data_IF_783181393660
#
_entry.id   IF_783181393660
#
_cell.length_a   1.000
_cell.length_b   1.000
_cell.length_c   1.000
_cell.angle_alpha   90.00
_cell.angle_beta   90.00
_cell.angle_gamma   90.00
#
_symmetry.space_group_name_H-M   'P 1'
#
loop_
_entity.id
_entity.type
_entity.pdbx_description
1 polymer ?
2 non-polymer ?
3 non-polymer ?
4 water ?
#
# COMPACT_ATOMS: atom_id res chain seq x y z
N UNK A 7 -20.27 8.41 -3.63
CA UNK A 7 -19.31 7.31 -3.18
C UNK A 7 -19.91 5.99 -3.65
N UNK A 8 -19.16 5.15 -4.34
CA UNK A 8 -19.73 3.93 -4.98
C UNK A 8 -18.65 2.89 -5.29
N UNK A 9 -17.35 3.21 -5.28
CA UNK A 9 -16.33 2.17 -5.62
C UNK A 9 -15.96 1.35 -4.39
N UNK A 10 -15.84 0.03 -4.56
CA UNK A 10 -15.52 -0.89 -3.45
C UNK A 10 -14.30 -1.71 -3.86
N UNK A 11 -13.10 -1.33 -3.42
CA UNK A 11 -11.93 -2.18 -3.64
C UNK A 11 -12.19 -3.54 -3.01
N UNK A 12 -11.58 -4.60 -3.55
CA UNK A 12 -11.67 -5.92 -2.96
C UNK A 12 -11.00 -5.94 -1.57
N UNK A 13 -11.34 -6.97 -0.81
CA UNK A 13 -10.85 -7.20 0.56
C UNK A 13 -9.33 -6.99 0.59
N UNK A 14 -8.83 -6.19 1.52
CA UNK A 14 -7.37 -6.06 1.82
C UNK A 14 -6.62 -5.55 0.59
N UNK A 15 -7.26 -4.70 -0.21
CA UNK A 15 -6.68 -4.14 -1.44
C UNK A 15 -5.54 -3.18 -1.12
N UNK A 16 -4.44 -3.31 -1.86
CA UNK A 16 -3.37 -2.31 -1.79
C UNK A 16 -2.58 -2.29 -3.09
N UNK A 17 -2.06 -1.12 -3.42
CA UNK A 17 -0.99 -1.00 -4.43
C UNK A 17 0.29 -1.53 -3.77
N UNK A 18 1.02 -2.36 -4.49
CA UNK A 18 2.34 -2.90 -4.05
C UNK A 18 3.45 -2.05 -4.68
N UNK A 19 3.31 -1.76 -5.95
CA UNK A 19 4.36 -1.02 -6.70
C UNK A 19 3.69 -0.51 -7.98
N UNK A 20 4.42 0.26 -8.78
CA UNK A 20 3.94 0.63 -10.14
C UNK A 20 3.45 -0.64 -10.86
N UNK A 21 2.18 -0.66 -11.24
CA UNK A 21 1.62 -1.76 -12.04
C UNK A 21 1.29 -3.02 -11.25
N UNK A 22 1.41 -3.01 -9.92
CA UNK A 22 1.21 -4.23 -9.10
C UNK A 22 0.27 -3.92 -7.93
N UNK A 23 -0.75 -4.76 -7.81
CA UNK A 23 -1.76 -4.68 -6.72
C UNK A 23 -1.86 -6.03 -6.03
N UNK A 24 -2.39 -6.02 -4.80
CA UNK A 24 -2.71 -7.23 -4.02
C UNK A 24 -4.11 -7.08 -3.43
N UNK A 25 -4.79 -8.19 -3.24
CA UNK A 25 -6.10 -8.24 -2.56
C UNK A 25 -6.45 -9.67 -2.19
N UNK A 26 -7.58 -9.79 -1.50
CA UNK A 26 -8.37 -11.02 -1.43
C UNK A 26 -9.26 -11.16 -2.64
N UNK A 27 -10.16 -12.14 -2.56
CA UNK A 27 -10.95 -12.60 -3.72
C UNK A 27 -11.92 -11.50 -4.11
N UNK A 28 -11.85 -10.95 -5.33
CA UNK A 28 -12.86 -9.99 -5.78
C UNK A 28 -14.23 -10.62 -6.03
N UNK A 29 -15.29 -9.88 -5.70
CA UNK A 29 -16.68 -10.29 -6.04
C UNK A 29 -17.29 -9.18 -6.91
N UNK A 30 -18.51 -9.37 -7.40
CA UNK A 30 -19.09 -8.46 -8.41
C UNK A 30 -19.19 -7.02 -7.85
N UNK A 31 -19.29 -6.83 -6.53
CA UNK A 31 -19.36 -5.48 -5.92
C UNK A 31 -18.04 -4.72 -6.17
N UNK A 32 -16.95 -5.45 -6.46
CA UNK A 32 -15.59 -4.86 -6.63
C UNK A 32 -15.27 -4.57 -8.11
N UNK A 33 -16.09 -5.03 -9.06
CA UNK A 33 -15.72 -5.00 -10.50
C UNK A 33 -15.63 -3.55 -10.97
N UNK A 34 -16.53 -2.66 -10.58
CA UNK A 34 -16.47 -1.24 -11.04
C UNK A 34 -15.15 -0.62 -10.56
N UNK A 35 -14.70 -0.92 -9.35
CA UNK A 35 -13.37 -0.44 -8.85
C UNK A 35 -12.25 -1.05 -9.70
N UNK A 36 -12.24 -2.37 -9.91
CA UNK A 36 -11.12 -3.04 -10.63
C UNK A 36 -11.03 -2.47 -12.05
N UNK A 37 -12.15 -2.05 -12.61
CA UNK A 37 -12.16 -1.46 -13.98
C UNK A 37 -11.31 -0.21 -14.03
N UNK A 38 -11.28 0.59 -12.97
CA UNK A 38 -10.54 1.87 -12.95
C UNK A 38 -9.04 1.60 -13.03
N UNK A 39 -8.57 0.36 -12.75
CA UNK A 39 -7.13 0.03 -12.73
C UNK A 39 -6.61 -0.35 -14.12
N UNK A 40 -7.47 -0.67 -15.09
CA UNK A 40 -7.03 -1.11 -16.44
C UNK A 40 -6.08 -2.30 -16.35
N UNK A 41 -6.48 -3.34 -15.63
CA UNK A 41 -5.66 -4.56 -15.42
C UNK A 41 -5.39 -5.25 -16.75
N UNK A 42 -4.18 -5.77 -16.92
CA UNK A 42 -3.86 -6.70 -18.03
C UNK A 42 -3.95 -8.15 -17.54
N UNK A 43 -3.71 -8.36 -16.24
CA UNK A 43 -3.44 -9.70 -15.63
C UNK A 43 -3.99 -9.81 -14.21
N UNK A 44 -4.37 -11.03 -13.84
CA UNK A 44 -4.60 -11.45 -12.44
C UNK A 44 -3.70 -12.66 -12.20
N UNK A 45 -2.97 -12.63 -11.08
CA UNK A 45 -2.24 -13.81 -10.56
C UNK A 45 -3.06 -14.32 -9.38
N UNK A 46 -3.64 -15.50 -9.56
CA UNK A 46 -4.60 -16.09 -8.61
C UNK A 46 -3.92 -17.28 -7.92
N UNK A 47 -3.81 -17.26 -6.60
CA UNK A 47 -2.96 -18.23 -5.85
C UNK A 47 -3.78 -19.32 -5.14
N UNK A 48 -5.06 -19.50 -5.46
CA UNK A 48 -5.91 -20.58 -4.85
C UNK A 48 -6.19 -21.67 -5.87
N UNK A 49 -6.37 -22.93 -5.44
CA UNK A 49 -6.68 -24.02 -6.37
C UNK A 49 -8.13 -24.04 -6.86
N UNK A 50 -9.06 -23.38 -6.18
CA UNK A 50 -10.51 -23.47 -6.54
C UNK A 50 -10.74 -22.88 -7.92
N UNK A 51 -11.67 -23.44 -8.74
CA UNK A 51 -11.96 -22.84 -10.05
C UNK A 51 -12.50 -21.42 -9.87
N UNK A 52 -12.20 -20.55 -10.81
CA UNK A 52 -12.69 -19.15 -10.83
C UNK A 52 -14.20 -19.17 -11.03
N UNK A 53 -14.98 -18.42 -10.25
CA UNK A 53 -16.43 -18.34 -10.47
C UNK A 53 -16.82 -17.76 -11.84
N UNK A 54 -18.01 -18.12 -12.32
CA UNK A 54 -18.51 -17.71 -13.67
C UNK A 54 -18.61 -16.18 -13.73
N UNK A 55 -19.10 -15.54 -12.67
CA UNK A 55 -19.17 -14.06 -12.52
C UNK A 55 -17.78 -13.43 -12.82
N UNK A 56 -16.74 -13.96 -12.18
CA UNK A 56 -15.35 -13.46 -12.32
C UNK A 56 -14.85 -13.71 -13.75
N UNK A 57 -15.09 -14.89 -14.30
CA UNK A 57 -14.64 -15.25 -15.66
C UNK A 57 -15.28 -14.28 -16.67
N UNK A 58 -16.56 -13.94 -16.49
CA UNK A 58 -17.22 -13.01 -17.43
C UNK A 58 -16.55 -11.63 -17.31
N UNK A 59 -16.22 -11.18 -16.10
CA UNK A 59 -15.52 -9.90 -15.87
C UNK A 59 -14.17 -9.90 -16.59
N UNK A 60 -13.39 -10.96 -16.42
CA UNK A 60 -12.07 -11.10 -17.10
C UNK A 60 -12.26 -11.02 -18.62
N UNK A 61 -13.22 -11.78 -19.15
CA UNK A 61 -13.43 -11.87 -20.61
C UNK A 61 -13.88 -10.49 -21.10
N UNK A 62 -14.82 -9.85 -20.40
CA UNK A 62 -15.32 -8.52 -20.82
C UNK A 62 -14.19 -7.49 -20.86
N UNK A 63 -13.18 -7.59 -20.01
CA UNK A 63 -12.17 -6.53 -19.78
C UNK A 63 -10.80 -6.90 -20.37
N UNK A 64 -10.70 -8.05 -21.03
CA UNK A 64 -9.47 -8.52 -21.69
C UNK A 64 -8.37 -8.82 -20.69
N UNK A 65 -8.71 -9.34 -19.52
CA UNK A 65 -7.72 -9.62 -18.42
C UNK A 65 -7.29 -11.08 -18.48
N UNK A 66 -5.99 -11.35 -18.51
CA UNK A 66 -5.43 -12.73 -18.56
C UNK A 66 -5.39 -13.26 -17.13
N UNK A 67 -5.87 -14.48 -16.92
CA UNK A 67 -5.79 -15.17 -15.60
C UNK A 67 -4.62 -16.16 -15.55
N UNK A 68 -3.68 -15.93 -14.65
CA UNK A 68 -2.60 -16.87 -14.28
C UNK A 68 -2.94 -17.52 -12.93
N UNK A 69 -3.17 -18.83 -12.91
CA UNK A 69 -3.55 -19.55 -11.67
C UNK A 69 -2.38 -20.46 -11.25
N UNK A 70 -1.89 -20.27 -10.04
CA UNK A 70 -0.85 -21.07 -9.37
C UNK A 70 -1.45 -21.48 -8.05
N UNK A 71 -2.16 -22.59 -8.06
CA UNK A 71 -3.07 -22.98 -6.96
C UNK A 71 -2.28 -23.51 -5.78
N UNK A 72 -2.12 -22.71 -4.74
CA UNK A 72 -1.38 -23.12 -3.52
C UNK A 72 -2.44 -23.60 -2.51
N UNK A 73 -2.33 -24.84 -2.04
CA UNK A 73 -3.27 -25.38 -1.03
C UNK A 73 -3.12 -24.54 0.24
N UNK A 74 -4.25 -24.12 0.83
CA UNK A 74 -4.28 -23.49 2.15
C UNK A 74 -3.84 -24.49 3.20
N UNK A 75 -2.96 -24.09 4.10
CA UNK A 75 -2.50 -24.93 5.25
C UNK A 75 -2.29 -24.00 6.43
N UNK A 76 -2.61 -24.48 7.63
CA UNK A 76 -2.46 -23.72 8.90
C UNK A 76 -1.24 -24.25 9.66
N UNK A 77 -0.50 -23.35 10.28
CA UNK A 77 0.52 -23.64 11.33
C UNK A 77 -0.13 -24.61 12.31
N UNK A 78 0.60 -25.61 12.86
CA UNK A 78 2.03 -25.80 12.63
C UNK A 78 2.46 -26.70 11.46
N UNK A 79 1.53 -27.20 10.66
CA UNK A 79 1.83 -28.18 9.57
C UNK A 79 1.64 -27.55 8.17
N UNK A 80 2.67 -26.91 7.64
CA UNK A 80 2.56 -26.07 6.42
C UNK A 80 3.24 -26.74 5.23
N UNK A 81 2.76 -26.41 4.03
CA UNK A 81 3.39 -26.74 2.72
C UNK A 81 4.46 -25.67 2.46
N UNK A 82 5.50 -26.03 1.73
CA UNK A 82 6.54 -25.04 1.32
C UNK A 82 6.33 -24.82 -0.17
N UNK A 83 5.35 -23.98 -0.55
CA UNK A 83 4.96 -23.95 -1.98
C UNK A 83 5.99 -23.25 -2.89
N UNK A 84 7.27 -23.61 -2.77
CA UNK A 84 8.39 -22.88 -3.43
C UNK A 84 8.18 -22.76 -4.94
N UNK A 85 7.87 -23.87 -5.63
CA UNK A 85 7.74 -23.88 -7.11
C UNK A 85 6.61 -22.93 -7.52
N UNK A 86 5.44 -23.01 -6.89
CA UNK A 86 4.28 -22.16 -7.27
C UNK A 86 4.58 -20.68 -7.02
N UNK A 87 5.22 -20.32 -5.91
CA UNK A 87 5.58 -18.91 -5.64
C UNK A 87 6.53 -18.45 -6.76
N UNK A 88 7.49 -19.28 -7.15
CA UNK A 88 8.51 -18.86 -8.15
C UNK A 88 7.85 -18.73 -9.52
N UNK A 89 6.91 -19.60 -9.87
CA UNK A 89 6.14 -19.47 -11.13
C UNK A 89 5.36 -18.16 -11.11
N UNK A 90 4.74 -17.82 -10.00
CA UNK A 90 3.98 -16.55 -9.86
C UNK A 90 4.93 -15.35 -9.95
N UNK A 91 6.12 -15.45 -9.35
CA UNK A 91 7.12 -14.35 -9.41
C UNK A 91 7.55 -14.11 -10.87
N UNK A 92 7.84 -15.18 -11.62
CA UNK A 92 8.26 -15.10 -13.05
C UNK A 92 7.19 -14.27 -13.81
N UNK A 93 5.92 -14.51 -13.57
CA UNK A 93 4.82 -13.75 -14.26
C UNK A 93 4.79 -12.31 -13.77
N UNK A 94 4.88 -12.11 -12.47
CA UNK A 94 4.83 -10.79 -11.80
C UNK A 94 5.94 -9.88 -12.30
N UNK A 95 7.14 -10.40 -12.56
CA UNK A 95 8.31 -9.57 -12.88
C UNK A 95 8.28 -9.15 -14.35
N UNK A 96 7.42 -9.75 -15.18
CA UNK A 96 7.31 -9.40 -16.62
C UNK A 96 6.37 -8.19 -16.76
N UNK A 97 6.90 -7.01 -17.09
CA UNK A 97 6.12 -5.75 -17.14
C UNK A 97 5.01 -5.82 -18.19
N UNK A 98 5.13 -6.68 -19.20
CA UNK A 98 4.09 -6.85 -20.25
C UNK A 98 2.77 -7.31 -19.59
N UNK A 99 2.83 -7.93 -18.41
CA UNK A 99 1.63 -8.43 -17.68
C UNK A 99 1.00 -7.33 -16.83
N UNK A 100 1.65 -6.17 -16.69
CA UNK A 100 1.19 -5.07 -15.81
C UNK A 100 0.16 -4.22 -16.55
N UNK A 101 -0.82 -3.60 -15.87
CA UNK A 101 -1.05 -3.77 -14.44
C UNK A 101 -1.59 -5.15 -14.06
N UNK A 102 -1.12 -5.66 -12.93
CA UNK A 102 -1.46 -7.04 -12.45
C UNK A 102 -1.99 -6.96 -11.02
N UNK A 103 -3.05 -7.70 -10.78
CA UNK A 103 -3.61 -7.91 -9.43
C UNK A 103 -3.24 -9.31 -8.96
N UNK A 104 -2.55 -9.38 -7.84
CA UNK A 104 -2.26 -10.65 -7.12
C UNK A 104 -3.42 -10.86 -6.16
N UNK A 105 -4.08 -12.03 -6.15
CA UNK A 105 -5.06 -12.30 -5.08
C UNK A 105 -5.11 -13.77 -4.71
N UNK A 106 -5.52 -14.00 -3.48
CA UNK A 106 -5.86 -15.32 -2.95
C UNK A 106 -7.28 -15.20 -2.38
N UNK A 107 -7.58 -15.82 -1.25
CA UNK A 107 -8.94 -15.77 -0.68
C UNK A 107 -9.09 -14.47 0.12
N UNK A 108 -8.20 -14.22 1.08
CA UNK A 108 -8.26 -12.99 1.93
C UNK A 108 -7.07 -12.07 1.67
N UNK A 109 -6.05 -12.53 0.96
CA UNK A 109 -4.94 -11.65 0.58
C UNK A 109 -3.94 -11.46 1.71
N UNK A 110 -3.82 -12.42 2.62
CA UNK A 110 -2.93 -12.29 3.82
C UNK A 110 -1.73 -13.23 3.74
N UNK A 111 -1.94 -14.52 3.43
CA UNK A 111 -0.91 -15.57 3.57
C UNK A 111 -0.24 -15.85 2.20
N UNK A 112 -0.97 -16.44 1.27
CA UNK A 112 -0.40 -16.80 -0.06
C UNK A 112 0.05 -15.51 -0.76
N UNK A 113 -0.82 -14.51 -0.81
CA UNK A 113 -0.51 -13.19 -1.42
C UNK A 113 0.65 -12.56 -0.65
N UNK A 114 0.62 -12.59 0.69
CA UNK A 114 1.66 -12.01 1.54
C UNK A 114 3.04 -12.60 1.24
N UNK A 115 3.11 -13.92 1.06
CA UNK A 115 4.37 -14.65 0.76
C UNK A 115 4.91 -14.19 -0.60
N UNK A 116 4.05 -14.12 -1.61
CA UNK A 116 4.51 -13.72 -2.95
C UNK A 116 5.06 -12.29 -2.87
N UNK A 117 4.33 -11.38 -2.24
CA UNK A 117 4.78 -9.96 -2.13
C UNK A 117 6.08 -9.90 -1.32
N UNK A 118 6.19 -10.66 -0.22
CA UNK A 118 7.42 -10.65 0.59
C UNK A 118 8.62 -11.08 -0.24
N UNK A 119 8.46 -12.10 -1.09
CA UNK A 119 9.57 -12.59 -1.95
C UNK A 119 9.91 -11.52 -3.01
N UNK A 120 8.93 -10.81 -3.56
CA UNK A 120 9.20 -9.63 -4.41
C UNK A 120 10.04 -8.62 -3.61
N UNK A 121 9.66 -8.31 -2.36
CA UNK A 121 10.42 -7.29 -1.60
C UNK A 121 11.88 -7.75 -1.40
N UNK A 122 12.09 -9.03 -1.23
CA UNK A 122 13.46 -9.57 -1.02
C UNK A 122 14.27 -9.34 -2.31
N UNK A 123 13.68 -9.57 -3.47
CA UNK A 123 14.33 -9.25 -4.77
C UNK A 123 14.58 -7.75 -4.88
N UNK A 124 13.72 -6.91 -4.29
CA UNK A 124 13.91 -5.44 -4.29
C UNK A 124 14.90 -5.01 -3.18
N UNK A 125 15.53 -5.94 -2.47
CA UNK A 125 16.65 -5.69 -1.52
C UNK A 125 16.17 -5.03 -0.24
N UNK A 126 14.90 -5.19 0.13
CA UNK A 126 14.42 -4.72 1.45
C UNK A 126 15.01 -5.59 2.57
N UNK A 127 15.41 -4.98 3.67
CA UNK A 127 15.83 -5.75 4.85
C UNK A 127 14.62 -6.55 5.34
N UNK A 128 14.88 -7.72 5.91
CA UNK A 128 13.84 -8.68 6.29
C UNK A 128 12.81 -8.01 7.21
N UNK A 129 13.27 -7.26 8.21
CA UNK A 129 12.34 -6.66 9.20
C UNK A 129 11.35 -5.74 8.47
N UNK A 130 11.76 -5.05 7.39
CA UNK A 130 10.86 -4.17 6.61
C UNK A 130 9.83 -5.02 5.82
N UNK A 131 10.28 -6.16 5.27
CA UNK A 131 9.41 -7.12 4.55
C UNK A 131 8.37 -7.66 5.53
N UNK A 132 8.81 -8.08 6.71
CA UNK A 132 7.90 -8.68 7.71
C UNK A 132 6.91 -7.64 8.21
N UNK A 133 7.33 -6.38 8.40
CA UNK A 133 6.43 -5.30 8.85
C UNK A 133 5.25 -5.17 7.86
N UNK A 134 5.54 -5.19 6.58
CA UNK A 134 4.50 -5.03 5.55
C UNK A 134 3.58 -6.27 5.55
N UNK A 135 4.18 -7.46 5.57
CA UNK A 135 3.43 -8.73 5.68
C UNK A 135 2.45 -8.67 6.88
N UNK A 136 2.94 -8.27 8.05
CA UNK A 136 2.18 -8.19 9.34
C UNK A 136 1.01 -7.20 9.20
N UNK A 137 1.22 -6.09 8.49
CA UNK A 137 0.17 -5.04 8.33
C UNK A 137 -1.09 -5.68 7.73
N UNK A 138 -0.96 -6.57 6.76
CA UNK A 138 -2.12 -7.23 6.12
C UNK A 138 -2.56 -8.45 6.93
N UNK A 139 -1.62 -9.24 7.41
CA UNK A 139 -1.98 -10.52 8.09
C UNK A 139 -2.58 -10.25 9.48
N UNK A 140 -2.14 -9.18 10.15
CA UNK A 140 -2.68 -8.68 11.43
C UNK A 140 -2.67 -9.83 12.46
N UNK A 141 -3.81 -10.16 13.08
CA UNK A 141 -3.83 -11.18 14.16
C UNK A 141 -3.59 -12.58 13.58
N UNK A 142 -3.62 -12.75 12.26
CA UNK A 142 -3.36 -14.07 11.61
C UNK A 142 -1.96 -14.13 10.99
N UNK A 143 -1.05 -13.24 11.38
CA UNK A 143 0.37 -13.31 10.93
C UNK A 143 0.90 -14.70 11.33
N UNK A 144 1.61 -15.35 10.42
CA UNK A 144 2.18 -16.69 10.69
C UNK A 144 3.69 -16.62 10.65
N UNK A 145 4.33 -17.25 11.60
CA UNK A 145 5.82 -17.32 11.60
C UNK A 145 6.26 -18.10 10.35
N UNK A 146 5.52 -19.15 9.98
CA UNK A 146 5.90 -20.00 8.82
C UNK A 146 5.97 -19.17 7.52
N UNK A 147 5.04 -18.23 7.33
CA UNK A 147 5.06 -17.37 6.11
C UNK A 147 6.37 -16.56 6.12
N UNK A 148 6.74 -16.03 7.28
CA UNK A 148 7.90 -15.13 7.40
C UNK A 148 9.18 -15.96 7.28
N UNK A 149 9.19 -17.15 7.85
CA UNK A 149 10.35 -18.06 7.69
C UNK A 149 10.56 -18.40 6.21
N UNK A 150 9.49 -18.65 5.46
CA UNK A 150 9.56 -18.93 4.01
C UNK A 150 10.32 -17.79 3.30
N UNK A 151 9.97 -16.55 3.61
CA UNK A 151 10.65 -15.34 3.10
C UNK A 151 12.11 -15.29 3.59
N UNK A 152 12.37 -15.61 4.87
CA UNK A 152 13.74 -15.59 5.45
C UNK A 152 14.63 -16.53 4.63
N UNK A 153 14.14 -17.72 4.30
CA UNK A 153 14.92 -18.84 3.68
C UNK A 153 15.02 -18.62 2.17
N UNK A 154 14.08 -17.93 1.57
CA UNK A 154 13.93 -17.83 0.09
C UNK A 154 15.25 -17.38 -0.53
N UNK A 155 15.81 -18.23 -1.38
CA UNK A 155 17.09 -17.97 -2.08
C UNK A 155 16.80 -17.13 -3.33
N UNK A 156 17.25 -15.88 -3.38
CA UNK A 156 16.96 -14.98 -4.54
C UNK A 156 17.83 -15.33 -5.78
N UNK A 157 18.85 -16.17 -5.64
CA UNK A 157 19.85 -16.52 -6.72
C UNK A 157 19.24 -16.55 -8.13
N UNK A 158 18.14 -17.29 -8.39
CA UNK A 158 17.65 -17.53 -9.78
C UNK A 158 16.94 -16.32 -10.40
N UNK A 159 16.73 -15.26 -9.65
CA UNK A 159 15.94 -14.08 -10.08
C UNK A 159 16.84 -12.85 -10.09
N UNK A 160 18.14 -13.03 -9.83
CA UNK A 160 19.21 -12.01 -9.89
C UNK A 160 19.99 -12.19 -11.19
N UNK B 7 20.68 -7.42 1.08
CA UNK B 7 19.44 -6.71 1.61
C UNK B 7 19.94 -5.47 2.34
N UNK B 8 19.42 -4.30 2.03
CA UNK B 8 19.99 -3.04 2.58
C UNK B 8 18.97 -1.90 2.54
N UNK B 9 17.83 -2.02 1.85
CA UNK B 9 16.89 -0.88 1.80
C UNK B 9 15.92 -0.95 2.98
N UNK B 10 15.67 0.18 3.58
CA UNK B 10 14.80 0.30 4.79
C UNK B 10 13.77 1.39 4.53
N UNK B 11 12.58 1.00 4.04
CA UNK B 11 11.49 1.96 3.92
C UNK B 11 11.19 2.60 5.28
N UNK B 12 10.73 3.86 5.29
CA UNK B 12 10.37 4.50 6.54
C UNK B 12 9.18 3.77 7.21
N UNK B 13 8.98 4.08 8.48
CA UNK B 13 7.90 3.55 9.35
C UNK B 13 6.57 3.60 8.56
N UNK B 14 5.84 2.49 8.52
CA UNK B 14 4.44 2.47 8.00
C UNK B 14 4.41 2.95 6.53
N UNK B 15 5.44 2.64 5.75
CA UNK B 15 5.55 3.03 4.33
C UNK B 15 4.55 2.24 3.47
N UNK B 16 3.87 2.94 2.58
CA UNK B 16 3.05 2.29 1.55
C UNK B 16 2.89 3.20 0.34
N UNK B 17 2.78 2.58 -0.82
CA UNK B 17 2.25 3.24 -2.02
C UNK B 17 0.75 3.48 -1.79
N UNK B 18 0.28 4.66 -2.07
CA UNK B 18 -1.17 5.00 -2.00
C UNK B 18 -1.74 4.89 -3.41
N UNK B 19 -1.04 5.48 -4.38
CA UNK B 19 -1.54 5.53 -5.78
C UNK B 19 -0.35 5.80 -6.66
N UNK B 20 -0.58 5.88 -7.96
CA UNK B 20 0.51 6.27 -8.90
C UNK B 20 1.10 7.60 -8.40
N UNK B 21 2.40 7.64 -8.14
CA UNK B 21 3.10 8.86 -7.74
C UNK B 21 2.82 9.31 -6.30
N UNK B 22 2.15 8.52 -5.47
CA UNK B 22 1.79 8.98 -4.09
C UNK B 22 2.17 7.90 -3.08
N UNK B 23 2.89 8.31 -2.05
CA UNK B 23 3.35 7.42 -0.96
C UNK B 23 2.93 8.02 0.38
N UNK B 24 2.88 7.18 1.40
CA UNK B 24 2.62 7.59 2.80
C UNK B 24 3.66 6.92 3.70
N UNK B 25 4.03 7.59 4.79
CA UNK B 25 4.89 7.00 5.84
C UNK B 25 4.83 7.85 7.11
N UNK B 26 5.50 7.34 8.13
CA UNK B 26 5.95 8.15 9.26
C UNK B 26 7.27 8.84 8.94
N UNK B 27 7.91 9.38 9.98
CA UNK B 27 9.02 10.32 9.81
C UNK B 27 10.25 9.55 9.32
N UNK B 28 10.79 9.87 8.12
CA UNK B 28 12.00 9.22 7.66
C UNK B 28 13.21 9.61 8.53
N UNK B 29 14.12 8.68 8.77
CA UNK B 29 15.43 8.98 9.38
C UNK B 29 16.51 8.57 8.38
N UNK B 30 17.78 8.79 8.71
CA UNK B 30 18.90 8.62 7.74
C UNK B 30 18.97 7.17 7.25
N UNK B 31 18.54 6.17 8.04
CA UNK B 31 18.56 4.75 7.62
C UNK B 31 17.59 4.51 6.46
N UNK B 32 16.62 5.43 6.24
CA UNK B 32 15.58 5.32 5.19
C UNK B 32 15.99 6.06 3.90
N UNK B 33 17.03 6.89 3.90
CA UNK B 33 17.35 7.80 2.78
C UNK B 33 17.62 6.99 1.50
N UNK B 34 18.40 5.90 1.56
CA UNK B 34 18.77 5.14 0.33
C UNK B 34 17.49 4.55 -0.28
N UNK B 35 16.54 4.10 0.54
CA UNK B 35 15.24 3.61 0.01
C UNK B 35 14.48 4.77 -0.65
N UNK B 36 14.35 5.92 0.03
CA UNK B 36 13.58 7.06 -0.53
C UNK B 36 14.22 7.53 -1.85
N UNK B 37 15.54 7.42 -2.00
CA UNK B 37 16.20 7.78 -3.28
C UNK B 37 15.65 6.93 -4.42
N UNK B 38 15.29 5.66 -4.17
CA UNK B 38 14.78 4.77 -5.24
C UNK B 38 13.43 5.28 -5.77
N UNK B 39 12.70 6.13 -5.04
CA UNK B 39 11.34 6.58 -5.45
C UNK B 39 11.38 7.80 -6.37
N UNK B 40 12.52 8.45 -6.51
CA UNK B 40 12.64 9.67 -7.34
C UNK B 40 11.63 10.73 -6.88
N UNK B 41 11.52 10.99 -5.58
CA UNK B 41 10.52 11.97 -5.09
C UNK B 41 10.77 13.37 -5.67
N UNK B 42 9.70 14.07 -6.01
CA UNK B 42 9.74 15.53 -6.30
C UNK B 42 9.34 16.34 -5.06
N UNK B 43 8.51 15.77 -4.19
CA UNK B 43 7.80 16.51 -3.11
C UNK B 43 7.68 15.64 -1.87
N UNK B 44 7.66 16.29 -0.71
CA UNK B 44 7.19 15.74 0.58
C UNK B 44 6.10 16.65 1.07
N UNK B 45 4.96 16.07 1.43
CA UNK B 45 3.89 16.75 2.21
C UNK B 45 4.07 16.33 3.66
N UNK B 46 4.48 17.28 4.49
CA UNK B 46 4.86 17.06 5.89
C UNK B 46 3.75 17.68 6.77
N UNK B 47 3.11 16.87 7.60
CA UNK B 47 1.88 17.29 8.30
C UNK B 47 2.14 17.59 9.78
N UNK B 48 3.39 17.75 10.23
CA UNK B 48 3.70 18.12 11.64
C UNK B 48 4.17 19.58 11.68
N UNK B 49 3.90 20.31 12.79
CA UNK B 49 4.36 21.70 12.93
C UNK B 49 5.83 21.83 13.31
N UNK B 50 6.49 20.80 13.83
CA UNK B 50 7.90 20.91 14.34
C UNK B 50 8.82 21.20 13.16
N UNK B 51 9.86 22.03 13.33
CA UNK B 51 10.83 22.27 12.25
C UNK B 51 11.42 20.95 11.72
N UNK B 52 11.63 20.84 10.42
CA UNK B 52 12.30 19.68 9.80
C UNK B 52 13.71 19.60 10.35
N UNK B 53 14.16 18.44 10.85
CA UNK B 53 15.54 18.31 11.31
C UNK B 53 16.59 18.53 10.22
N UNK B 54 17.77 18.96 10.65
CA UNK B 54 18.89 19.33 9.74
C UNK B 54 19.23 18.13 8.83
N UNK B 55 19.28 16.93 9.38
CA UNK B 55 19.54 15.66 8.64
C UNK B 55 18.58 15.54 7.46
N UNK B 56 17.29 15.68 7.75
CA UNK B 56 16.21 15.52 6.75
C UNK B 56 16.29 16.69 5.78
N UNK B 57 16.61 17.90 6.26
CA UNK B 57 16.70 19.06 5.35
C UNK B 57 17.81 18.81 4.33
N UNK B 58 18.97 18.36 4.79
CA UNK B 58 20.13 18.12 3.92
C UNK B 58 19.74 17.07 2.87
N UNK B 59 19.00 16.03 3.27
CA UNK B 59 18.52 15.00 2.32
C UNK B 59 17.60 15.62 1.26
N UNK B 60 16.60 16.43 1.67
CA UNK B 60 15.68 17.12 0.72
C UNK B 60 16.48 17.94 -0.29
N UNK B 61 17.40 18.76 0.21
CA UNK B 61 18.15 19.70 -0.64
C UNK B 61 19.01 18.91 -1.62
N UNK B 62 19.77 17.92 -1.13
CA UNK B 62 20.69 17.08 -1.95
C UNK B 62 19.92 16.37 -3.06
N UNK B 63 18.70 15.93 -2.78
CA UNK B 63 17.96 15.04 -3.69
C UNK B 63 16.96 15.85 -4.53
N UNK B 64 16.93 17.16 -4.40
CA UNK B 64 16.05 17.98 -5.25
C UNK B 64 14.57 17.75 -4.92
N UNK B 65 14.22 17.66 -3.64
CA UNK B 65 12.83 17.40 -3.18
C UNK B 65 12.29 18.69 -2.60
N UNK B 66 11.09 19.09 -3.02
CA UNK B 66 10.37 20.26 -2.46
C UNK B 66 9.63 19.83 -1.18
N UNK B 67 9.75 20.61 -0.11
CA UNK B 67 9.02 20.41 1.16
C UNK B 67 7.77 21.30 1.17
N UNK B 68 6.61 20.68 1.33
CA UNK B 68 5.33 21.35 1.61
C UNK B 68 4.95 21.04 3.06
N UNK B 69 4.94 22.03 3.93
CA UNK B 69 4.66 21.79 5.36
C UNK B 69 3.28 22.36 5.69
N UNK B 70 2.36 21.51 6.13
CA UNK B 70 1.02 21.92 6.63
C UNK B 70 0.92 21.37 8.04
N UNK B 71 1.39 22.13 9.01
CA UNK B 71 1.55 21.68 10.39
C UNK B 71 0.22 21.49 11.07
N UNK B 72 -0.17 20.25 11.33
CA UNK B 72 -1.39 19.92 12.09
C UNK B 72 -0.93 19.56 13.51
N UNK B 73 -1.46 20.24 14.52
CA UNK B 73 -1.11 19.96 15.93
C UNK B 73 -1.51 18.50 16.21
N UNK B 74 -0.61 17.72 16.82
CA UNK B 74 -0.76 16.27 17.08
C UNK B 74 -1.51 15.97 18.38
N UNK B 75 -2.80 16.29 18.43
CA UNK B 75 -3.71 16.09 19.60
C UNK B 75 -3.98 14.61 19.82
N UNK B 76 -4.38 14.28 21.06
CA UNK B 76 -4.87 12.94 21.48
C UNK B 76 -6.40 12.96 21.63
N UNK B 77 -7.05 11.84 21.30
CA UNK B 77 -8.48 11.61 21.64
C UNK B 77 -8.59 11.64 23.16
N UNK B 78 -9.70 12.17 23.73
CA UNK B 78 -10.80 12.70 22.94
C UNK B 78 -10.76 14.21 22.63
N UNK B 79 -9.58 14.82 22.58
CA UNK B 79 -9.41 16.30 22.50
C UNK B 79 -8.75 16.69 21.18
N UNK B 80 -9.33 16.18 20.08
CA UNK B 80 -8.77 16.24 18.69
C UNK B 80 -9.62 17.24 17.89
N UNK B 81 -8.95 18.03 17.05
CA UNK B 81 -9.57 19.17 16.31
C UNK B 81 -8.79 19.31 14.99
N UNK B 82 -9.00 18.39 14.05
CA UNK B 82 -8.22 18.38 12.76
C UNK B 82 -8.65 19.58 11.92
N UNK B 83 -7.71 20.50 11.58
CA UNK B 83 -8.05 21.67 10.77
C UNK B 83 -8.35 21.26 9.32
N UNK B 84 -9.61 21.45 8.94
CA UNK B 84 -10.12 21.29 7.56
C UNK B 84 -9.21 22.03 6.58
N UNK B 85 -8.79 23.28 6.89
CA UNK B 85 -8.02 24.17 5.98
C UNK B 85 -6.70 23.51 5.57
N UNK B 86 -5.99 22.92 6.53
CA UNK B 86 -4.65 22.34 6.26
C UNK B 86 -4.81 21.07 5.42
N UNK B 87 -5.80 20.23 5.71
CA UNK B 87 -6.05 19.04 4.86
C UNK B 87 -6.40 19.52 3.44
N UNK B 88 -7.20 20.57 3.32
CA UNK B 88 -7.61 21.12 2.00
C UNK B 88 -6.39 21.61 1.22
N UNK B 89 -5.50 22.35 1.87
CA UNK B 89 -4.27 22.86 1.21
C UNK B 89 -3.42 21.66 0.79
N UNK B 90 -3.30 20.63 1.63
CA UNK B 90 -2.46 19.46 1.35
C UNK B 90 -3.07 18.67 0.18
N UNK B 91 -4.40 18.51 0.13
CA UNK B 91 -5.05 17.82 -1.01
C UNK B 91 -4.73 18.54 -2.32
N UNK B 92 -4.74 19.88 -2.36
CA UNK B 92 -4.49 20.63 -3.62
C UNK B 92 -3.09 20.27 -4.14
N UNK B 93 -2.10 20.12 -3.27
CA UNK B 93 -0.72 19.73 -3.65
C UNK B 93 -0.72 18.31 -4.22
N UNK B 94 -1.39 17.39 -3.53
CA UNK B 94 -1.52 15.96 -3.89
C UNK B 94 -2.17 15.84 -5.28
N UNK B 95 -3.16 16.67 -5.59
CA UNK B 95 -3.92 16.57 -6.88
C UNK B 95 -3.10 17.13 -8.05
N UNK B 96 -2.05 17.92 -7.81
CA UNK B 96 -1.23 18.45 -8.93
C UNK B 96 -0.16 17.42 -9.28
N UNK B 97 -0.29 16.71 -10.40
CA UNK B 97 0.65 15.65 -10.86
C UNK B 97 2.10 16.19 -10.98
N UNK B 98 2.30 17.50 -11.18
CA UNK B 98 3.66 18.10 -11.30
C UNK B 98 4.42 17.86 -9.99
N UNK B 99 3.71 17.71 -8.86
CA UNK B 99 4.35 17.47 -7.54
C UNK B 99 4.73 15.99 -7.36
N UNK B 100 4.32 15.09 -8.24
CA UNK B 100 4.55 13.63 -8.11
C UNK B 100 5.93 13.31 -8.65
N UNK B 101 6.63 12.30 -8.10
CA UNK B 101 6.18 11.52 -6.95
C UNK B 101 6.22 12.28 -5.61
N UNK B 102 5.21 12.05 -4.78
CA UNK B 102 5.08 12.77 -3.48
C UNK B 102 4.96 11.74 -2.35
N UNK B 103 5.71 11.98 -1.28
CA UNK B 103 5.59 11.25 0.01
C UNK B 103 4.84 12.14 0.99
N UNK B 104 3.72 11.65 1.50
CA UNK B 104 3.00 12.25 2.65
C UNK B 104 3.60 11.64 3.91
N UNK B 105 4.03 12.45 4.88
CA UNK B 105 4.41 11.86 6.18
C UNK B 105 4.07 12.77 7.35
N UNK B 106 3.88 12.14 8.48
CA UNK B 106 3.74 12.81 9.79
C UNK B 106 4.80 12.18 10.69
N UNK B 107 4.47 11.91 11.94
CA UNK B 107 5.44 11.29 12.88
C UNK B 107 5.41 9.77 12.71
N UNK B 108 4.26 9.12 12.88
CA UNK B 108 4.16 7.64 12.73
C UNK B 108 3.41 7.27 11.44
N UNK B 109 2.74 8.22 10.80
CA UNK B 109 2.03 7.94 9.55
C UNK B 109 0.70 7.25 9.75
N UNK B 110 0.06 7.46 10.90
CA UNK B 110 -1.20 6.76 11.26
C UNK B 110 -2.38 7.74 11.24
N UNK B 111 -2.25 8.91 11.83
CA UNK B 111 -3.41 9.78 12.13
C UNK B 111 -3.53 10.93 11.13
N UNK B 112 -2.60 11.88 11.17
CA UNK B 112 -2.64 13.03 10.24
C UNK B 112 -2.49 12.50 8.80
N UNK B 113 -1.52 11.63 8.56
CA UNK B 113 -1.30 10.99 7.24
C UNK B 113 -2.55 10.20 6.84
N UNK B 114 -3.12 9.43 7.77
CA UNK B 114 -4.31 8.60 7.50
C UNK B 114 -5.50 9.48 7.12
N UNK B 115 -5.62 10.63 7.77
CA UNK B 115 -6.71 11.59 7.54
C UNK B 115 -6.62 12.15 6.12
N UNK B 116 -5.42 12.52 5.66
CA UNK B 116 -5.23 13.12 4.32
C UNK B 116 -5.50 12.03 3.26
N UNK B 117 -4.99 10.83 3.48
CA UNK B 117 -5.22 9.74 2.52
C UNK B 117 -6.72 9.41 2.45
N UNK B 118 -7.40 9.34 3.59
CA UNK B 118 -8.85 9.04 3.62
C UNK B 118 -9.64 10.05 2.80
N UNK B 119 -9.30 11.33 2.94
CA UNK B 119 -9.97 12.40 2.16
C UNK B 119 -9.67 12.26 0.66
N UNK B 120 -8.45 11.88 0.27
CA UNK B 120 -8.15 11.57 -1.14
C UNK B 120 -9.06 10.43 -1.61
N UNK B 121 -9.24 9.38 -0.80
CA UNK B 121 -10.07 8.22 -1.23
C UNK B 121 -11.51 8.67 -1.42
N UNK B 122 -11.98 9.62 -0.62
CA UNK B 122 -13.35 10.14 -0.72
C UNK B 122 -13.48 10.85 -2.09
N UNK B 123 -12.47 11.61 -2.51
CA UNK B 123 -12.46 12.24 -3.86
C UNK B 123 -12.43 11.16 -4.95
N UNK B 124 -11.82 10.02 -4.69
CA UNK B 124 -11.74 8.89 -5.66
C UNK B 124 -13.04 8.05 -5.59
N UNK B 125 -14.04 8.45 -4.80
CA UNK B 125 -15.41 7.87 -4.78
C UNK B 125 -15.41 6.50 -4.11
N UNK B 126 -14.46 6.23 -3.20
CA UNK B 126 -14.49 4.99 -2.41
C UNK B 126 -15.63 5.08 -1.39
N UNK B 127 -16.35 3.97 -1.17
CA UNK B 127 -17.31 3.80 -0.05
C UNK B 127 -16.56 4.03 1.26
N UNK B 128 -17.22 4.65 2.23
CA UNK B 128 -16.61 4.95 3.54
C UNK B 128 -16.01 3.70 4.17
N UNK B 129 -16.68 2.54 4.15
CA UNK B 129 -16.16 1.35 4.87
C UNK B 129 -14.83 0.92 4.23
N UNK B 130 -14.63 1.13 2.94
CA UNK B 130 -13.36 0.82 2.24
C UNK B 130 -12.26 1.79 2.69
N UNK B 131 -12.61 3.05 2.81
CA UNK B 131 -11.67 4.11 3.28
C UNK B 131 -11.23 3.76 4.72
N UNK B 132 -12.20 3.45 5.57
CA UNK B 132 -11.92 3.18 7.00
C UNK B 132 -11.05 1.93 7.15
N UNK B 133 -11.32 0.92 6.32
CA UNK B 133 -10.54 -0.33 6.38
C UNK B 133 -9.06 -0.03 6.10
N UNK B 134 -8.79 0.79 5.10
CA UNK B 134 -7.40 1.17 4.76
C UNK B 134 -6.76 1.97 5.89
N UNK B 135 -7.48 2.95 6.41
CA UNK B 135 -7.04 3.76 7.58
C UNK B 135 -6.65 2.83 8.73
N UNK B 136 -7.53 1.88 9.04
CA UNK B 136 -7.37 0.97 10.20
C UNK B 136 -6.14 0.08 10.00
N UNK B 137 -5.84 -0.30 8.76
CA UNK B 137 -4.68 -1.18 8.47
C UNK B 137 -3.40 -0.51 9.01
N UNK B 138 -3.26 0.81 8.85
CA UNK B 138 -2.05 1.54 9.32
C UNK B 138 -2.19 1.94 10.79
N UNK B 139 -3.37 2.37 11.21
CA UNK B 139 -3.54 2.89 12.58
C UNK B 139 -3.53 1.73 13.59
N UNK B 140 -4.02 0.56 13.17
CA UNK B 140 -4.04 -0.70 13.96
C UNK B 140 -4.63 -0.41 15.37
N UNK B 141 -3.91 -0.67 16.45
CA UNK B 141 -4.47 -0.53 17.82
C UNK B 141 -4.66 0.94 18.20
N UNK B 142 -4.13 1.90 17.43
CA UNK B 142 -4.31 3.35 17.68
C UNK B 142 -5.31 3.98 16.70
N UNK B 143 -6.18 3.18 16.06
CA UNK B 143 -7.27 3.73 15.22
C UNK B 143 -8.12 4.68 16.08
N UNK B 144 -8.43 5.85 15.54
CA UNK B 144 -9.25 6.85 16.26
C UNK B 144 -10.58 7.05 15.53
N UNK B 145 -11.67 6.98 16.29
CA UNK B 145 -13.00 7.29 15.72
C UNK B 145 -12.96 8.74 15.18
N UNK B 146 -12.32 9.67 15.87
CA UNK B 146 -12.29 11.09 15.46
C UNK B 146 -11.65 11.25 14.07
N UNK B 147 -10.61 10.48 13.73
CA UNK B 147 -9.98 10.57 12.39
C UNK B 147 -10.99 10.14 11.32
N UNK B 148 -11.75 9.07 11.59
CA UNK B 148 -12.70 8.48 10.60
C UNK B 148 -13.91 9.39 10.49
N UNK B 149 -14.38 9.95 11.60
CA UNK B 149 -15.49 10.93 11.61
C UNK B 149 -15.08 12.14 10.76
N UNK B 150 -13.85 12.61 10.90
CA UNK B 150 -13.30 13.72 10.09
C UNK B 150 -13.48 13.40 8.60
N UNK B 151 -13.10 12.19 8.19
CA UNK B 151 -13.27 11.73 6.79
C UNK B 151 -14.78 11.64 6.43
N UNK B 152 -15.62 11.15 7.34
CA UNK B 152 -17.11 11.01 7.19
C UNK B 152 -17.67 12.40 6.84
N UNK B 153 -17.20 13.44 7.53
CA UNK B 153 -17.79 14.81 7.45
C UNK B 153 -17.15 15.62 6.32
N UNK B 154 -15.94 15.28 5.87
CA UNK B 154 -15.12 16.18 5.01
C UNK B 154 -15.88 16.47 3.71
N UNK B 155 -16.13 17.75 3.44
CA UNK B 155 -16.92 18.21 2.28
C UNK B 155 -16.01 18.24 1.05
N UNK B 156 -16.35 17.48 0.01
CA UNK B 156 -15.50 17.34 -1.20
C UNK B 156 -15.93 18.31 -2.29
N UNK B 157 -16.96 19.14 -2.05
CA UNK B 157 -17.58 20.10 -3.00
C UNK B 157 -16.54 20.99 -3.71
N UNK B 158 -15.61 21.60 -2.97
CA UNK B 158 -14.63 22.59 -3.50
C UNK B 158 -13.79 21.93 -4.59
N UNK B 159 -13.70 20.60 -4.60
CA UNK B 159 -13.06 19.79 -5.67
C UNK B 159 -14.17 19.25 -6.59
X LIG C 1 -9.37 -18.84 7.57
X LIG C 1 -8.22 -18.27 6.76
X LIG C 1 -8.23 -18.72 5.32
X LIG C 1 -9.44 -20.35 7.43
X LIG C 1 -9.60 -20.73 5.91
X LIG C 1 -8.44 -20.22 5.14
X LIG C 1 -8.43 -22.71 3.63
X LIG C 1 -6.40 -21.19 3.45
X LIG C 1 -7.72 -21.63 2.93
X LIG C 1 -8.05 -21.33 1.54
X LIG C 1 -8.63 -20.45 3.68
X LIG C 1 -10.79 -20.14 5.31
X LIG C 1 -12.01 -21.03 4.71
X LIG C 1 -12.86 -21.28 5.87
X LIG C 1 -11.37 -22.23 4.16
X LIG C 1 -12.61 -20.10 3.70
X LIG C 1 -10.59 -20.85 8.22
X LIG C 1 -10.54 -22.27 8.99
X LIG C 1 -11.93 -22.74 8.74
X LIG C 1 -10.23 -21.90 10.40
X LIG C 1 -9.50 -23.07 8.29
X LIG C 1 -9.18 -18.47 8.96
X LIG C 1 -10.39 -18.02 10.01
X LIG C 1 -9.76 -16.84 10.68
X LIG C 1 -10.84 -19.20 11.01
X LIG C 1 -11.50 -17.62 9.09
X LIG C 1 -8.39 -16.83 6.80
X LIG C 1 -7.34 -15.80 7.45
X LIG C 1 -8.19 -14.80 8.19
X LIG C 1 -6.66 -15.18 6.29
X LIG C 1 -6.43 -16.55 8.34
X LIG C 1 -6.94 -18.51 4.70
X LIG C 1 -6.74 -17.27 3.85
X LIG C 1 -8.10 -16.94 3.31
X LIG C 1 -6.05 -16.30 4.73
X LIG C 1 -5.75 -17.42 2.71
X LIG C 1 -4.89 -16.31 2.01
X LIG C 1 -5.78 -15.99 0.94
X LIG C 1 -3.75 -17.16 1.62
X LIG C 1 -4.61 -15.19 2.88
X LIG D 1 6.06 -30.96 -5.28
X LIG D 1 4.87 -30.19 -5.89
X LIG D 1 3.80 -29.99 -4.82
X LIG D 1 4.37 -29.09 -3.71
X LIG D 1 5.61 -29.77 -3.05
X LIG D 1 6.71 -30.16 -4.10
X LIG D 1 6.99 -31.25 -6.34
X LIG D 1 7.00 -32.70 -7.07
X LIG D 1 7.33 -33.57 -5.90
X LIG D 1 5.66 -32.93 -7.68
X LIG D 1 8.12 -32.59 -8.05
X LIG D 1 5.32 -28.91 -6.44
X LIG D 1 4.83 -28.28 -7.86
X LIG D 1 3.79 -29.23 -8.37
X LIG D 1 6.09 -28.33 -8.62
X LIG D 1 4.32 -26.96 -7.44
X LIG D 1 2.58 -29.40 -5.42
X LIG D 1 1.43 -30.28 -6.23
X LIG D 1 1.01 -31.23 -5.16
X LIG D 1 2.11 -30.92 -7.38
X LIG D 1 0.41 -29.27 -6.58
X LIG D 1 3.33 -28.74 -2.71
X LIG D 1 2.85 -27.18 -2.42
X LIG D 1 2.48 -26.64 -3.77
X LIG D 1 4.12 -26.63 -1.89
X LIG D 1 1.71 -27.24 -1.49
X LIG D 1 6.14 -28.84 -2.09
X LIG D 1 6.18 -29.17 -0.51
X LIG D 1 7.53 -28.64 -0.18
X LIG D 1 6.07 -30.64 -0.42
X LIG D 1 5.07 -28.40 0.09
X LIG D 1 7.86 -30.96 -3.51
X LIG D 1 9.55 -30.64 -3.39
X LIG D 1 9.05 -29.79 -2.28
X LIG D 1 9.44 -30.12 -4.98
X LIG D 1 9.60 -32.33 -3.26
X LIG E 1 2.00 8.79 20.43
X LIG E 1 1.35 9.04 19.07
X LIG E 1 1.90 10.33 18.38
X LIG E 1 2.11 10.08 21.26
X LIG E 1 2.90 11.17 20.47
X LIG E 1 2.14 11.50 19.23
X LIG E 1 2.86 14.23 19.73
X LIG E 1 1.00 13.80 18.08
X LIG E 1 2.44 13.97 18.35
X LIG E 1 3.31 14.42 17.25
X LIG E 1 2.89 12.43 18.38
X LIG E 1 4.28 10.79 20.14
X LIG E 1 5.51 11.60 20.81
X LIG E 1 5.37 11.22 22.22
X LIG E 1 5.23 13.02 20.48
X LIG E 1 6.77 11.08 20.19
X LIG E 1 2.82 9.78 22.50
X LIG E 1 2.56 10.56 23.88
X LIG E 1 3.89 10.77 24.48
X LIG E 1 1.75 9.59 24.57
X LIG E 1 1.87 11.80 23.47
X LIG E 1 1.27 7.73 21.17
X LIG E 1 2.03 6.47 22.01
X LIG E 1 1.34 5.20 21.65
X LIG E 1 1.93 6.88 23.41
X LIG E 1 3.43 6.52 21.52
X LIG E 1 1.71 7.89 18.25
X LIG E 1 0.68 6.78 17.62
X LIG E 1 1.31 5.45 17.84
X LIG E 1 0.58 7.23 16.19
X LIG E 1 -0.60 6.92 18.33
X LIG E 1 0.98 10.93 17.38
X LIG E 1 1.22 10.37 16.02
X LIG E 1 2.66 9.84 16.04
X LIG E 1 0.19 9.26 15.99
X LIG E 1 0.94 11.20 14.73
X LIG E 1 0.63 10.81 13.34
X LIG E 1 -0.32 11.77 13.01
X LIG E 1 1.88 10.97 12.74
X LIG E 1 0.22 9.40 13.26
#
# INVERSE_FOLDING_TARGET
GSFTEELHLIPPLNFSMVDNGIFRSGFPDSANFSFLQTLGLRSIIYLCPEPYPESNLQFLKSNGIRLFQFGIEGNKEPFVNIPDHKIRMALKVLLDEKNHPVLIHSKRGKHRTGCLVGCLRKLQKWCLTSIFDEYQRFAAAKARVSDQRFMEIFDVSSFSHIPMSFSCSIR
GSFTEELHLIPPLNFSMVDNGIFRSGFPDSANFSFLQTLGLRSIIYLCPEPYPESNLQFLKSNGIRLFQFGIEGNKEPFVNIPDHKIRMALKVLLDEKNHPVLIHSKRGKHRTGCLVGCLRKLQKWCLTSIFDEYQRFAAAKARVSDQRFMEIFDVSSFSHIPMSFSCSIR
ZKS C4 C5 C6 C3 C2 C1 O31 O21 PA1 O41 O11 O12 PA2 O42 O22 O32 O13 PA3 O43 O23 O33 O14 PA4 O44 O24 O34 O15 PA5 O45 O25 O35 O16 PA6 O26 O36 O46 PB6 O76 O56 O66
IHP C1 C2 C3 C4 C5 C6 O11 P1 O21 O31 O41 O12 P2 O22 O32 O42 O13 P3 O23 O33 O43 O14 P4 O24 O34 O44 O15 P5 O25 O35 O45 O16 P6 O26 O36 O46
ZKS C4 C5 C6 C3 C2 C1 O31 O21 PA1 O41 O11 O12 PA2 O42 O22 O32 O13 PA3 O43 O23 O33 O14 PA4 O44 O24 O34 O15 PA5 O45 O25 O35 O16 PA6 O26 O36 O46 PB6 O76 O56 O66
#
